data_IF_185763307062
#
_entry.id   IF_185763307062
#
_cell.length_a   1.000
_cell.length_b   1.000
_cell.length_c   1.000
_cell.angle_alpha   90.00
_cell.angle_beta   90.00
_cell.angle_gamma   90.00
#
_symmetry.space_group_name_H-M   'P 1'
#
loop_
_entity.id
_entity.type
_entity.pdbx_description
1 polymer ?
#
# COMPACT_ATOMS: atom_id res chain seq x y z
N UNK A 1 21.31 50.14 14.01
CA UNK A 1 21.28 49.95 12.45
C UNK A 1 21.91 49.19 11.65
N UNK A 2 20.61 48.39 10.72
CA UNK A 2 21.86 47.59 9.15
C UNK A 2 22.49 46.35 10.13
N UNK A 3 21.86 45.33 9.69
CA UNK A 3 22.78 44.29 8.46
C UNK A 3 21.33 43.30 8.32
N UNK A 4 21.13 44.01 6.73
CA UNK A 4 20.96 42.87 5.50
C UNK A 4 20.43 41.98 5.13
N UNK A 5 19.53 41.83 4.59
CA UNK A 5 19.08 40.64 3.72
C UNK A 5 19.40 40.19 2.92
N UNK A 6 19.69 38.91 2.82
CA UNK A 6 19.89 37.89 1.61
C UNK A 6 18.86 37.11 1.13
N UNK A 7 18.32 37.64 0.31
CA UNK A 7 17.57 36.95 -0.51
C UNK A 7 18.29 35.86 -1.38
N UNK A 8 17.99 34.36 -1.28
CA UNK A 8 18.85 33.51 -2.37
C UNK A 8 17.76 33.00 -2.97
N UNK A 9 18.23 33.76 -4.80
CA UNK A 9 17.08 32.75 -5.71
C UNK A 9 17.44 31.60 -6.13
N UNK A 10 16.99 30.23 -5.62
CA UNK A 10 16.86 28.90 -6.10
C UNK A 10 16.32 28.85 -7.55
N UNK A 11 17.69 28.97 -8.43
CA UNK A 11 17.48 28.04 -9.95
C UNK A 11 16.80 27.13 -10.24
N UNK A 12 15.57 27.31 -10.24
CA UNK A 12 15.50 26.15 -11.46
C UNK A 12 16.23 25.55 -12.69
N UNK A 13 17.04 24.24 -12.54
CA UNK A 13 17.55 23.99 -13.69
C UNK A 13 16.52 22.36 -14.17
N UNK A 14 15.98 22.75 -15.06
CA UNK A 14 15.33 21.59 -16.00
C UNK A 14 16.38 20.94 -16.70
N UNK A 15 16.29 19.46 -16.40
CA UNK A 15 17.33 18.50 -16.81
C UNK A 15 16.27 17.75 -18.16
N UNK A 16 15.94 17.86 -19.07
CA UNK A 16 15.38 17.05 -20.08
C UNK A 16 16.29 15.79 -20.59
N UNK A 17 14.80 14.80 -20.24
CA UNK A 17 14.50 13.55 -21.07
C UNK A 17 15.48 13.18 -22.10
N UNK A 18 16.66 12.88 -22.43
CA UNK A 18 17.00 12.34 -23.59
C UNK A 18 16.36 11.08 -23.74
N UNK A 19 15.14 10.73 -24.71
CA UNK A 19 14.77 9.36 -24.95
C UNK A 19 16.02 8.63 -26.08
N UNK A 20 16.69 7.92 -26.04
CA UNK A 20 17.25 6.87 -27.04
C UNK A 20 16.94 5.62 -26.91
N UNK A 21 16.05 5.06 -28.03
CA UNK A 21 16.14 4.02 -28.28
C UNK A 21 16.95 3.18 -28.81
N UNK A 22 17.26 2.18 -28.43
CA UNK A 22 18.14 1.05 -29.51
C UNK A 22 17.32 -0.10 -29.67
N UNK A 23 17.13 -0.21 -30.78
CA UNK A 23 16.53 -1.33 -31.77
C UNK A 23 17.83 -2.34 -31.68
N UNK A 24 17.59 -3.62 -31.62
CA UNK A 24 18.72 -4.24 -31.77
C UNK A 24 18.00 -5.69 -32.32
N UNK A 25 17.82 -5.71 -33.90
CA UNK A 25 17.71 -7.29 -34.50
C UNK A 25 18.32 -7.72 -34.24
N UNK A 26 18.67 -9.17 -33.69
CA UNK A 26 18.68 -10.43 -33.80
C UNK A 26 18.19 -11.43 -34.43
N UNK A 27 18.34 -11.95 -35.46
CA UNK A 27 17.80 -13.18 -36.50
C UNK A 27 18.64 -14.40 -36.35
N UNK A 28 18.53 -15.45 -36.11
CA UNK A 28 18.78 -16.49 -35.94
C UNK A 28 17.85 -17.89 -35.69
N UNK A 29 18.21 -18.86 -36.55
CA UNK A 29 17.43 -19.45 -37.07
C UNK A 29 17.44 -21.05 -36.87
N UNK A 30 16.67 -21.70 -36.48
CA UNK A 30 16.56 -23.34 -37.13
C UNK A 30 16.37 -24.39 -35.58
N UNK A 31 15.85 -25.46 -35.19
CA UNK A 31 14.89 -26.50 -35.79
C UNK A 31 14.86 -27.34 -35.19
N UNK A 32 13.64 -28.01 -35.49
CA UNK A 32 13.92 -29.61 -34.79
C UNK A 32 13.30 -30.20 -33.53
N UNK A 33 11.94 -29.90 -33.16
CA UNK A 33 10.94 -31.83 -33.87
C UNK A 33 11.40 -32.41 -32.71
N UNK A 34 11.16 -32.99 -31.59
CA UNK A 34 10.76 -34.24 -30.77
C UNK A 34 9.17 -34.46 -30.45
N UNK A 35 8.57 -35.87 -31.07
CA UNK A 35 6.96 -36.08 -31.20
C UNK A 35 7.40 -37.37 -30.08
N UNK A 36 6.22 -37.39 -29.24
CA UNK A 36 4.75 -38.59 -28.58
C UNK A 36 6.12 -39.03 -27.40
N UNK A 37 5.05 -39.31 -26.11
CA UNK A 37 4.01 -39.97 -25.72
C UNK A 37 3.20 -40.21 -24.75
N UNK A 38 1.78 -40.76 -25.30
CA UNK A 38 1.23 -41.03 -23.91
C UNK A 38 1.50 -42.02 -22.84
N UNK A 39 1.07 -42.01 -21.72
CA UNK A 39 -0.69 -42.63 -21.33
C UNK A 39 -1.09 -42.72 -20.00
N UNK A 40 -1.70 -42.29 -19.67
CA UNK A 40 -2.66 -42.59 -18.17
C UNK A 40 -2.36 -43.36 -17.09
N UNK A 41 -2.33 -43.56 -15.86
CA UNK A 41 -3.67 -43.75 -15.09
C UNK A 41 -3.56 -43.24 -13.81
N UNK A 42 -4.92 -43.61 -13.18
CA UNK A 42 -5.10 -43.70 -11.75
C UNK A 42 -5.29 -42.41 -11.07
N UNK A 43 -6.69 -41.74 -10.84
CA UNK A 43 -7.77 -41.71 -9.76
C UNK A 43 -6.68 -41.56 -8.47
N UNK A 44 -7.01 -40.59 -7.47
CA UNK A 44 -7.29 -40.91 -5.67
C UNK A 44 -8.17 -39.26 -5.89
N UNK A 45 -9.44 -39.27 -5.89
CA UNK A 45 -10.53 -38.38 -5.12
C UNK A 45 -10.17 -38.04 -3.88
N UNK A 46 -9.00 -37.18 -3.60
CA UNK A 46 -9.29 -36.48 -2.43
C UNK A 46 -10.34 -35.15 -2.36
N UNK A 47 -11.17 -35.79 -1.72
CA UNK A 47 -12.50 -34.13 -1.83
C UNK A 47 -11.93 -33.45 -1.08
N UNK A 48 -10.88 -32.52 -1.75
CA UNK A 48 -10.67 -31.06 -0.93
C UNK A 48 -11.85 -30.20 -1.14
N UNK A 49 -13.28 -30.15 -0.56
CA UNK A 49 -13.75 -28.97 0.21
C UNK A 49 -13.18 -27.90 -0.64
N UNK A 50 -13.71 -27.45 -2.08
CA UNK A 50 -13.61 -25.98 -2.43
C UNK A 50 -14.45 -25.12 -1.33
N UNK A 51 -13.88 -24.58 -0.45
CA UNK A 51 -13.74 -23.53 0.24
C UNK A 51 -13.95 -22.96 -1.04
N UNK A 52 -15.49 -22.51 -1.43
CA UNK A 52 -15.97 -20.81 -2.65
C UNK A 52 -14.94 -19.86 -1.46
N UNK A 53 -13.82 -19.59 -1.95
CA UNK A 53 -13.45 -18.31 -1.40
C UNK A 53 -13.77 -17.62 -2.74
N UNK A 54 -14.74 -16.88 -2.32
CA UNK A 54 -15.55 -15.51 -2.87
C UNK A 54 -14.38 -14.48 -2.88
N UNK A 55 -13.12 -14.70 -3.04
CA UNK A 55 -12.13 -13.80 -3.18
C UNK A 55 -12.98 -12.68 -4.72
N UNK A 56 -13.17 -11.77 -4.25
CA UNK A 56 -13.64 -10.49 -5.07
C UNK A 56 -12.76 -10.35 -5.34
N UNK A 57 -12.56 -10.17 -6.88
CA UNK A 57 -11.28 -10.22 -7.68
C UNK A 57 -10.95 -8.86 -7.23
N UNK A 58 -9.80 -8.55 -6.60
CA UNK A 58 -9.00 -7.39 -6.56
C UNK A 58 -8.30 -6.51 -8.02
N UNK A 59 -8.53 -5.68 -8.55
CA UNK A 59 -8.88 -5.50 -10.25
C UNK A 59 -7.20 -4.92 -10.16
N UNK A 60 -6.57 -5.08 -11.30
CA UNK A 60 -5.23 -4.96 -11.14
C UNK A 60 -4.80 -3.36 -11.51
N UNK A 61 -5.85 -2.41 -11.32
CA UNK A 61 -5.66 -1.09 -11.16
C UNK A 61 -4.89 -0.85 -9.62
N UNK A 62 -5.88 -1.43 -9.01
CA UNK A 62 -5.66 -1.22 -7.80
C UNK A 62 -4.71 -1.85 -7.22
N UNK A 63 -4.48 -3.17 -7.08
CA UNK A 63 -3.36 -3.69 -7.12
C UNK A 63 -1.85 -3.06 -7.83
N UNK A 64 -2.06 -2.25 -9.00
CA UNK A 64 -0.76 -1.27 -8.82
C UNK A 64 -0.87 -0.05 -7.82
N UNK A 65 -1.42 0.21 -7.66
CA UNK A 65 -2.15 1.49 -6.71
C UNK A 65 -0.92 0.87 -5.70
N UNK A 66 -1.82 -0.17 -4.72
CA UNK A 66 -0.75 -1.24 -3.59
C UNK A 66 0.61 -1.18 -3.31
N UNK A 67 0.88 -2.14 -4.69
CA UNK A 67 2.42 -1.70 -4.63
C UNK A 67 2.83 -0.52 -4.85
N UNK A 68 2.35 0.78 -5.57
CA UNK A 68 2.79 1.80 -5.65
C UNK A 68 3.05 2.55 -3.95
N UNK A 69 1.86 2.10 -3.25
CA UNK A 69 2.21 2.53 -1.90
C UNK A 69 3.08 2.27 -0.96
N UNK A 70 3.33 0.52 -1.42
CA UNK A 70 4.20 -0.22 -0.85
C UNK A 70 5.53 0.41 -0.85
N UNK A 71 5.69 1.00 -2.05
CA UNK A 71 7.05 1.79 -2.38
C UNK A 71 7.21 2.27 -1.88
N UNK A 72 5.95 3.61 -1.65
CA UNK A 72 6.25 4.92 -0.81
C UNK A 72 6.98 4.70 0.28
N UNK A 73 6.13 3.37 1.16
CA UNK A 73 6.03 3.42 2.38
C UNK A 73 7.63 2.60 3.13
N UNK A 74 8.14 2.21 1.88
CA UNK A 74 9.93 2.04 2.08
C UNK A 74 10.79 3.18 2.56
N UNK A 75 10.34 4.14 2.28
CA UNK A 75 10.61 5.54 2.57
C UNK A 75 10.77 5.86 3.99
N UNK A 76 9.32 5.45 4.50
CA UNK A 76 8.49 5.65 5.54
C UNK A 76 9.35 4.48 6.54
N UNK A 77 9.45 3.45 6.32
CA UNK A 77 10.04 2.69 7.02
C UNK A 77 11.58 2.74 7.38
N UNK A 78 12.30 3.18 6.15
CA UNK A 78 13.90 4.10 6.80
C UNK A 78 13.67 5.10 7.74
N UNK A 79 12.68 6.11 7.36
CA UNK A 79 12.77 7.24 8.56
C UNK A 79 12.52 6.93 9.71
N UNK A 80 11.23 5.96 9.84
CA UNK A 80 11.19 5.52 11.45
C UNK A 80 11.45 3.77 11.77
N UNK A 81 12.78 3.93 11.26
CA UNK A 81 13.49 2.48 11.06
C UNK A 81 13.80 2.61 13.56
N UNK A 82 13.79 3.13 13.54
CA UNK A 82 14.09 3.00 15.41
C UNK A 82 12.60 3.05 16.37
N UNK A 83 11.75 2.67 15.45
CA UNK A 83 10.18 3.02 16.18
C UNK A 83 9.44 1.64 15.61
N UNK A 84 9.42 0.94 14.33
CA UNK A 84 9.42 0.15 13.21
C UNK A 84 10.13 -0.66 13.03
N UNK A 85 10.37 -2.42 12.96
CA UNK A 85 11.09 -3.39 12.56
C UNK A 85 10.70 -3.78 11.48
N UNK A 86 8.91 -3.55 10.92
CA UNK A 86 8.63 -3.85 9.73
C UNK A 86 7.65 -2.75 9.57
N UNK A 87 7.24 -2.62 7.98
CA UNK A 87 6.08 -1.84 7.41
C UNK A 87 5.85 -2.57 6.26
N UNK A 88 4.46 -3.09 6.02
CA UNK A 88 3.90 -3.91 4.86
C UNK A 88 3.00 -3.32 4.77
N UNK A 89 2.60 -3.10 3.28
CA UNK A 89 1.18 -2.65 2.42
C UNK A 89 0.55 -3.89 1.54
N UNK A 90 -0.85 -3.97 2.00
CA UNK A 90 -1.06 -5.08 0.71
C UNK A 90 -2.63 -5.05 0.50
N UNK A 91 -3.44 -5.62 -0.72
CA UNK A 91 -4.54 -5.35 -0.99
C UNK A 91 -5.67 -6.58 -0.07
N UNK A 92 -6.92 -5.78 0.27
CA UNK A 92 -7.90 -7.05 0.63
C UNK A 92 -8.93 -6.23 -0.07
N UNK A 93 -10.11 -7.43 -0.63
CA UNK A 93 -11.35 -7.17 -1.54
C UNK A 93 -12.05 -6.37 -1.16
N UNK A 94 -13.09 -5.89 -1.59
CA UNK A 94 -12.47 -5.53 -2.78
C UNK A 94 -11.62 -3.84 -3.32
N UNK A 95 -12.07 -2.87 -2.55
CA UNK A 95 -10.51 -1.93 -2.66
C UNK A 95 -10.40 -1.53 -0.84
N UNK A 96 -9.90 -2.11 -0.48
CA UNK A 96 -8.57 -1.92 0.75
C UNK A 96 -7.64 -2.09 1.02
N UNK A 97 -6.63 -0.93 1.20
CA UNK A 97 -5.35 -0.62 1.62
C UNK A 97 -5.17 -1.35 2.95
N UNK A 98 -4.48 -2.53 3.22
CA UNK A 98 -4.30 -2.66 4.59
C UNK A 98 -2.62 -2.45 4.51
N UNK A 99 -2.44 -1.71 5.54
CA UNK A 99 -1.51 -0.77 6.10
C UNK A 99 -1.03 -1.93 7.58
N UNK A 100 0.01 -2.85 7.35
CA UNK A 100 1.17 -3.39 8.72
C UNK A 100 1.88 -2.85 9.21
N UNK A 101 2.05 -2.39 10.34
CA UNK A 101 3.38 -1.81 11.60
C UNK A 101 3.37 -2.40 12.41
N UNK A 102 4.61 -2.98 12.55
CA UNK A 102 5.09 -4.11 13.42
C UNK A 102 6.34 -3.10 13.89
N UNK A 103 6.25 -2.88 15.50
CA UNK A 103 6.89 -2.37 16.24
C UNK A 103 8.43 -2.85 16.84
N UNK A 104 9.87 -2.27 16.95
CA UNK A 104 10.37 -2.68 17.53
C UNK A 104 10.44 -3.16 18.83
N UNK A 105 9.99 -2.37 19.93
CA UNK A 105 9.46 -2.25 21.01
C UNK A 105 8.21 -3.39 21.66
N UNK A 106 7.67 -3.78 22.72
CA UNK A 106 6.71 -3.58 22.68
C UNK A 106 5.89 -2.68 23.71
N UNK A 107 4.82 -2.00 23.41
CA UNK A 107 4.23 -1.08 23.33
C UNK A 107 2.80 -1.10 23.89
N UNK A 108 2.21 -0.85 25.17
CA UNK A 108 1.15 -0.39 25.41
C UNK A 108 0.30 0.93 24.71
N UNK A 109 -0.63 0.55 24.45
CA UNK A 109 -1.46 1.90 23.99
C UNK A 109 -2.48 2.85 25.24
N UNK A 110 -1.70 3.98 24.29
CA UNK A 110 -1.86 5.03 25.69
C UNK A 110 -3.82 5.99 25.16
N UNK A 111 -4.23 5.74 24.34
CA UNK A 111 -5.15 6.17 23.74
C UNK A 111 -6.01 5.31 23.32
N UNK A 112 -7.06 5.28 23.25
CA UNK A 112 -8.48 4.42 23.00
C UNK A 112 -8.57 3.92 21.01
N UNK A 113 -9.05 3.30 21.15
CA UNK A 113 -9.14 2.92 19.37
C UNK A 113 -10.04 4.16 18.81
N UNK A 114 -10.75 4.69 19.54
CA UNK A 114 -11.57 5.62 18.62
C UNK A 114 -10.80 6.65 18.83
N UNK A 115 -9.77 7.24 19.69
CA UNK A 115 -9.07 8.25 19.61
C UNK A 115 -7.80 8.30 18.55
N UNK A 116 -7.54 6.93 18.39
CA UNK A 116 -6.67 6.19 16.97
C UNK A 116 -7.38 6.57 15.81
N UNK A 117 -8.61 6.24 15.53
CA UNK A 117 -9.42 6.46 14.18
C UNK A 117 -9.46 7.59 13.85
N UNK A 118 -9.71 8.55 14.63
CA UNK A 118 -9.70 9.72 14.80
C UNK A 118 -8.80 10.46 14.05
N UNK A 119 -7.53 10.17 14.79
CA UNK A 119 -6.30 10.40 14.41
C UNK A 119 -5.70 10.48 12.88
N UNK A 120 -6.35 9.15 12.66
CA UNK A 120 -5.46 8.34 11.53
C UNK A 120 -6.44 8.97 10.33
N UNK A 121 -7.89 9.29 10.63
CA UNK A 121 -8.79 9.73 9.82
C UNK A 121 -8.36 11.31 9.53
N UNK A 122 -7.92 12.14 10.62
CA UNK A 122 -7.37 13.32 10.01
C UNK A 122 -6.36 14.05 9.12
N UNK A 123 -5.07 12.45 9.72
CA UNK A 123 -4.17 12.54 9.57
C UNK A 123 -3.80 12.26 7.85
N UNK A 124 -4.96 11.12 7.10
CA UNK A 124 -4.83 10.56 6.06
C UNK A 124 -5.76 11.01 5.05
N UNK A 125 -7.39 12.23 5.63
CA UNK A 125 -8.06 12.64 4.84
C UNK A 125 -7.87 12.77 3.34
N UNK A 126 -6.69 13.66 3.19
CA UNK A 126 -6.52 14.06 1.87
C UNK A 126 -5.62 12.96 0.91
N UNK A 127 -5.44 12.19 1.32
CA UNK A 127 -5.35 11.16 0.10
C UNK A 127 -5.92 9.97 0.40
N UNK A 128 -6.73 9.95 1.89
CA UNK A 128 -7.69 9.02 1.43
C UNK A 128 -9.01 9.60 0.41
N UNK A 129 -9.43 11.03 0.32
CA UNK A 129 -10.15 11.55 -0.85
C UNK A 129 -9.94 11.73 -2.23
N UNK A 130 -8.46 11.39 -2.28
CA UNK A 130 -7.73 10.78 -4.02
C UNK A 130 -8.05 9.70 -3.94
N UNK A 131 -8.09 8.59 -3.17
CA UNK A 131 -8.49 6.91 -3.31
C UNK A 131 -9.39 6.93 -3.87
N UNK A 132 -10.61 7.70 -2.95
CA UNK A 132 -11.63 7.48 -2.98
C UNK A 132 -12.50 8.13 -4.50
N UNK A 133 -11.92 9.56 -4.83
CA UNK A 133 -12.22 9.50 -6.40
C UNK A 133 -11.76 8.81 -7.39
N UNK A 134 -11.30 7.83 -7.02
CA UNK A 134 -10.54 6.60 -8.15
C UNK A 134 -11.29 5.28 -7.96
N UNK A 135 -11.44 4.80 -6.57
CA UNK A 135 -11.98 3.51 -6.04
C UNK A 135 -13.41 4.17 -5.04
N UNK A 136 -14.83 3.77 -5.59
CA UNK A 136 -15.76 4.95 -4.75
C UNK A 136 -15.78 4.09 -3.32
N UNK A 137 -15.57 2.21 -3.08
CA UNK A 137 -15.24 1.63 -2.08
C UNK A 137 -14.19 1.91 -1.08
N UNK A 138 -13.22 2.70 -1.56
CA UNK A 138 -12.12 2.96 -0.54
C UNK A 138 -12.30 2.46 0.92
N UNK A 139 -11.34 1.73 0.98
CA UNK A 139 -11.26 1.97 2.77
C UNK A 139 -9.61 1.97 2.79
N UNK A 140 -8.86 2.26 4.22
CA UNK A 140 -8.20 1.96 5.13
C UNK A 140 -7.66 0.91 5.86
N UNK A 141 -7.06 -0.27 5.91
CA UNK A 141 -7.04 -0.92 7.29
C UNK A 141 -5.80 -0.62 7.85
N UNK A 142 -5.60 -0.23 8.89
CA UNK A 142 -4.20 0.02 9.99
C UNK A 142 -3.90 -1.34 10.97
N UNK A 143 -3.39 -2.26 10.57
CA UNK A 143 -2.61 -3.09 11.79
C UNK A 143 -1.50 -3.02 12.45
N UNK A 144 -1.02 -2.66 14.06
CA UNK A 144 -0.28 -2.38 14.86
C UNK A 144 -0.18 -3.39 15.76
N UNK A 145 1.22 -4.04 15.23
CA UNK A 145 1.49 -5.16 15.93
C UNK A 145 2.59 -4.95 16.88
N UNK A 146 3.34 -6.07 18.23
CA UNK A 146 4.25 -6.20 19.26
C UNK A 146 5.40 -6.30 18.22
N UNK A 147 6.54 -6.37 18.85
CA UNK A 147 7.85 -7.46 18.10
C UNK A 147 7.46 -9.30 18.36
N UNK A 148 6.70 -9.39 19.07
CA UNK A 148 5.66 -10.70 18.65
C UNK A 148 4.70 -11.25 18.32
N UNK A 149 4.13 -10.04 17.22
CA UNK A 149 2.88 -10.02 16.47
C UNK A 149 1.80 -9.90 17.34
N UNK A 150 1.57 -9.70 18.68
CA UNK A 150 0.09 -9.70 19.49
C UNK A 150 -0.04 -8.50 19.04
N UNK A 151 -1.28 -7.94 18.46
CA UNK A 151 -2.21 -7.25 17.92
C UNK A 151 -2.65 -6.23 19.23
N UNK A 152 -1.74 -5.26 19.11
CA UNK A 152 -2.38 -3.54 19.87
C UNK A 152 -3.38 -2.82 19.46
N UNK A 153 -4.09 -2.82 17.67
CA UNK A 153 -4.91 -2.25 16.81
C UNK A 153 -5.19 -3.03 15.74
N UNK A 154 -6.25 -3.17 15.33
CA UNK A 154 -7.15 -3.26 13.93
C UNK A 154 -8.02 -2.64 13.61
N UNK A 155 -7.34 -1.98 12.56
CA UNK A 155 -8.41 0.10 12.51
C UNK A 155 -8.89 -0.54 11.33
N UNK A 156 -10.33 -0.04 10.82
CA UNK A 156 -10.68 0.29 9.84
C UNK A 156 -11.19 1.78 9.56
N UNK A 157 -10.53 2.24 8.38
CA UNK A 157 -11.06 3.99 8.06
C UNK A 157 -11.67 3.90 6.98
N UNK A 158 -13.02 4.21 7.14
CA UNK A 158 -14.07 5.08 5.75
C UNK A 158 -14.21 5.90 5.44
N UNK A 159 -14.88 6.40 4.37
CA UNK A 159 -15.32 7.74 4.28
C UNK A 159 -15.82 8.12 5.39
N UNK A 160 -16.65 7.62 5.84
CA UNK A 160 -17.61 8.12 7.36
C UNK A 160 -16.88 9.00 8.38
N UNK A 161 -15.57 8.09 9.28
CA UNK A 161 -14.82 8.35 10.09
C UNK A 161 -13.97 9.94 9.36
N UNK A 162 -13.53 9.70 7.86
CA UNK A 162 -12.88 11.37 7.47
C UNK A 162 -14.32 11.97 7.56
N UNK A 163 -15.25 12.18 6.89
CA UNK A 163 -15.96 13.46 7.14
C UNK A 163 -16.43 13.86 8.57
N UNK A 164 -16.67 12.68 9.61
CA UNK A 164 -17.00 13.17 11.08
C UNK A 164 -15.73 14.32 11.67
N UNK A 165 -14.18 13.37 11.13
CA UNK A 165 -13.51 14.79 11.44
C UNK A 165 -13.27 15.90 10.53
N UNK A 166 -14.10 16.16 9.62
CA UNK A 166 -13.52 17.09 8.37
C UNK A 166 -14.63 18.27 9.21
N UNK A 167 -15.88 17.69 9.90
CA UNK A 167 -16.96 18.49 9.95
C UNK A 167 -16.60 19.17 11.24
N UNK A 168 -16.34 18.66 11.82
CA UNK A 168 -15.49 18.85 13.17
C UNK A 168 -14.39 19.81 13.06
N UNK A 169 -13.18 20.67 12.27
CA UNK A 169 -12.18 21.01 11.83
C UNK A 169 -13.12 22.42 11.39
N UNK A 170 -14.06 22.42 10.58
CA UNK A 170 -14.60 23.58 10.28
C UNK A 170 -15.81 24.04 11.12
N UNK A 171 -15.88 23.92 12.63
CA UNK A 171 -16.73 24.89 13.76
C UNK A 171 -15.80 25.22 14.51
N UNK A 172 -14.32 25.24 14.41
CA UNK A 172 -13.27 26.28 14.76
C UNK A 172 -12.75 27.31 14.49
#
# INVERSE_FOLDING_TARGET
>A
MKKILITTTLALALLSLGACSKKSDSKAKASSSVSSTAISSSSSTSSSKKVENTQENISSSFQMTVEATQKNMETTKASFKDTYSDIKVTAEAPETIVYTYIYKNKVTPTVSKEEMINQLALGTAAEFNRFTSIYPNFKERYIYLNPDNSEIFNLLITQNDIDAVSSSSASE
#
